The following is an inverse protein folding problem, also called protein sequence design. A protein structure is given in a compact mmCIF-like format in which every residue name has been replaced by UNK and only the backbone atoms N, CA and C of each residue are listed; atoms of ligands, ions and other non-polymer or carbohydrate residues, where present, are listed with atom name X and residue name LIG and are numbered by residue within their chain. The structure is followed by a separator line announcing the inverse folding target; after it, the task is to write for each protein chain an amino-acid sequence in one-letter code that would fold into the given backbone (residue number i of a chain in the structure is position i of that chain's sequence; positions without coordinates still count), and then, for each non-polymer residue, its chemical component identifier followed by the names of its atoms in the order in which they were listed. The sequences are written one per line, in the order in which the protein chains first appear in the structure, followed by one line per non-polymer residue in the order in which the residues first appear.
data_IF_726016905130
#
_entry.id   IF_726016905130
#
_cell.length_a   1.000
_cell.length_b   1.000
_cell.length_c   1.000
_cell.angle_alpha   90.00
_cell.angle_beta   90.00
_cell.angle_gamma   90.00
#
_symmetry.space_group_name_H-M   'P 1'
#
loop_
_entity.id
_entity.type
_entity.pdbx_description
1 polymer ?
#
# COMPACT_ATOMS: atom_id res chain seq x y z
N UNK A 1 7.31 4.42 41.69
CA UNK A 1 7.69 3.91 40.57
C UNK A 1 8.58 2.39 40.63
N UNK A 2 7.51 1.74 39.71
CA UNK A 2 7.89 -0.10 39.80
C UNK A 2 8.72 -0.27 38.82
N UNK A 3 10.42 -1.16 39.87
CA UNK A 3 10.97 -1.79 38.45
C UNK A 3 10.13 -3.08 38.07
N UNK A 4 10.05 -3.45 36.66
CA UNK A 4 9.91 -4.56 36.30
C UNK A 4 10.90 -4.93 35.86
N UNK A 5 11.44 -6.01 35.95
CA UNK A 5 12.99 -6.57 35.04
C UNK A 5 12.17 -7.75 34.39
N UNK A 6 12.73 -7.77 32.84
CA UNK A 6 11.94 -9.31 32.29
C UNK A 6 13.33 -10.01 32.28
N UNK A 7 12.83 -11.17 32.40
CA UNK A 7 13.65 -12.77 32.32
C UNK A 7 14.35 -13.28 30.78
N UNK A 8 14.92 -13.52 30.56
CA UNK A 8 15.46 -14.45 29.29
C UNK A 8 14.61 -14.55 28.54
N UNK A 9 13.72 -15.83 29.00
CA UNK A 9 12.46 -16.94 28.58
C UNK A 9 11.54 -15.70 28.26
N UNK A 10 11.43 -15.20 28.77
CA UNK A 10 10.28 -13.79 28.63
C UNK A 10 10.63 -13.00 27.50
N UNK A 11 11.84 -12.11 27.15
CA UNK A 11 12.56 -11.54 26.37
C UNK A 11 12.67 -12.05 24.88
N UNK A 12 12.62 -13.59 24.98
CA UNK A 12 13.08 -14.47 23.87
C UNK A 12 11.28 -14.93 23.68
N UNK A 13 10.68 -15.61 23.70
CA UNK A 13 8.77 -15.58 23.89
C UNK A 13 8.46 -13.78 22.78
N UNK A 14 8.98 -12.84 23.65
CA UNK A 14 8.85 -11.23 22.59
C UNK A 14 9.32 -10.87 21.69
N UNK A 15 10.24 -12.05 21.17
CA UNK A 15 11.17 -11.74 19.93
C UNK A 15 10.23 -12.86 19.06
N UNK A 16 10.13 -13.79 19.45
CA UNK A 16 9.40 -14.50 18.73
C UNK A 16 7.78 -14.25 18.06
N UNK A 17 7.33 -12.99 19.00
CA UNK A 17 6.45 -12.46 18.14
C UNK A 17 6.36 -11.19 17.42
N UNK A 18 7.54 -10.52 17.70
CA UNK A 18 7.55 -9.54 16.77
C UNK A 18 8.35 -9.63 15.41
N UNK A 19 7.61 -8.77 14.85
CA UNK A 19 8.36 -8.84 13.11
C UNK A 19 9.49 -8.18 13.26
N UNK A 20 10.44 -8.56 12.84
CA UNK A 20 11.87 -8.10 12.47
C UNK A 20 11.84 -6.77 12.21
N UNK A 21 12.88 -6.12 12.61
CA UNK A 21 12.87 -4.39 12.22
C UNK A 21 12.31 -3.48 12.09
N UNK A 22 10.52 -4.11 12.63
CA UNK A 22 9.44 -3.01 12.86
C UNK A 22 9.05 -3.36 14.00
N UNK A 23 8.68 -3.92 14.76
CA UNK A 23 8.25 -3.90 15.89
C UNK A 23 9.22 -3.75 17.09
N UNK A 24 8.67 -2.42 18.09
CA UNK A 24 9.76 -2.54 19.06
C UNK A 24 9.16 -3.09 20.45
N UNK A 25 9.88 -3.47 21.60
CA UNK A 25 9.57 -4.32 22.64
C UNK A 25 8.07 -4.07 23.19
N UNK A 26 7.87 -2.37 23.56
CA UNK A 26 6.96 -1.71 23.66
C UNK A 26 5.59 -2.32 22.68
N UNK A 27 5.34 -2.03 21.77
CA UNK A 27 4.49 -2.53 20.50
C UNK A 27 4.28 -4.13 21.00
N UNK A 28 4.86 -5.13 20.65
CA UNK A 28 4.88 -6.11 21.24
C UNK A 28 4.02 -6.70 22.41
N UNK A 29 4.44 -5.64 23.31
CA UNK A 29 3.82 -5.65 24.82
C UNK A 29 2.50 -4.78 24.65
N UNK A 30 2.44 -4.13 24.26
CA UNK A 30 1.18 -3.60 23.97
C UNK A 30 -0.09 -4.14 22.98
N UNK A 31 0.26 -5.00 22.05
CA UNK A 31 -0.08 -5.78 21.42
C UNK A 31 -0.60 -6.99 22.51
N UNK A 32 0.18 -7.73 23.11
CA UNK A 32 0.03 -9.45 23.86
C UNK A 32 -0.94 -8.74 24.94
N UNK A 33 -0.64 -7.52 25.91
CA UNK A 33 -1.44 -7.65 27.13
C UNK A 33 -2.28 -6.55 27.00
N UNK A 34 -2.71 -5.73 26.15
CA UNK A 34 -3.50 -4.65 26.30
C UNK A 34 -4.48 -4.79 24.89
N UNK A 35 -4.30 -6.34 23.80
CA UNK A 35 -4.88 -6.16 22.62
C UNK A 35 -4.91 -5.07 21.87
N UNK A 36 -3.52 -3.90 22.07
CA UNK A 36 -3.56 -2.54 21.11
C UNK A 36 -2.25 -2.42 20.84
N UNK A 37 -3.03 -3.50 19.43
CA UNK A 37 -1.25 -3.17 17.95
C UNK A 37 -1.90 -1.08 18.29
N UNK A 38 -0.48 -0.54 17.93
CA UNK A 38 -0.32 1.14 18.42
C UNK A 38 -0.65 1.06 17.24
N UNK A 39 -1.17 0.80 16.00
CA UNK A 39 -2.54 1.16 14.76
C UNK A 39 -4.44 1.19 15.76
N UNK A 40 -3.82 1.06 17.32
CA UNK A 40 -5.67 1.94 17.87
C UNK A 40 -5.50 3.36 17.24
N UNK A 41 -4.78 4.01 16.62
CA UNK A 41 -4.82 5.40 16.51
C UNK A 41 -4.95 5.33 15.20
N UNK A 42 -4.97 4.13 14.63
CA UNK A 42 -4.87 3.57 12.52
C UNK A 42 -6.78 3.14 12.42
N UNK A 43 -6.81 2.57 13.21
CA UNK A 43 -8.43 1.12 13.42
C UNK A 43 -9.69 1.83 14.01
N UNK A 44 -9.90 2.96 14.42
CA UNK A 44 -11.22 3.39 14.25
C UNK A 44 -11.84 4.22 12.84
N UNK A 45 -11.45 3.43 11.92
CA UNK A 45 -12.15 3.27 10.80
C UNK A 45 -12.35 1.83 10.64
N UNK A 46 -12.08 1.17 11.24
CA UNK A 46 -13.30 -0.24 11.20
C UNK A 46 -14.27 -0.15 10.93
N UNK A 47 -15.08 0.58 10.46
CA UNK A 47 -16.91 -0.67 10.29
C UNK A 47 -17.27 0.60 8.71
N UNK A 48 -16.48 -0.09 7.62
CA UNK A 48 -16.91 0.01 6.62
C UNK A 48 -16.64 -1.44 5.82
N UNK A 49 -17.30 -2.14 6.01
CA UNK A 49 -18.09 -3.22 4.99
C UNK A 49 -16.79 -3.90 4.20
N UNK A 50 -16.29 -5.17 4.10
CA UNK A 50 -15.52 -5.98 2.89
C UNK A 50 -14.83 -5.28 2.23
N UNK A 51 -13.57 -4.70 2.54
CA UNK A 51 -12.23 -4.34 1.45
C UNK A 51 -11.94 -5.67 0.39
N UNK A 52 -12.63 -6.24 -0.29
CA UNK A 52 -12.25 -6.59 -1.20
C UNK A 52 -10.82 -5.87 -1.52
N UNK A 53 -9.56 -6.49 -1.06
CA UNK A 53 -8.36 -5.98 -1.36
C UNK A 53 -8.01 -6.15 -3.31
N UNK A 54 -9.21 -6.78 -3.97
CA UNK A 54 -9.15 -6.52 -5.54
C UNK A 54 -9.63 -5.00 -5.81
N UNK A 55 -8.71 -4.46 -6.59
CA UNK A 55 -8.91 -3.02 -7.06
C UNK A 55 -10.00 -3.42 -8.34
N UNK A 56 -10.28 -2.09 -8.57
CA UNK A 56 -11.49 -2.06 -9.67
C UNK A 56 -11.32 -2.71 -11.22
N UNK A 57 -12.17 -3.54 -11.76
CA UNK A 57 -11.66 -3.63 -13.30
C UNK A 57 -11.25 -2.62 -14.15
N UNK A 58 -10.31 -2.34 -15.01
CA UNK A 58 -9.95 -1.23 -15.94
C UNK A 58 -10.41 -1.86 -17.38
N UNK A 59 -11.05 -1.04 -18.21
CA UNK A 59 -11.65 -1.21 -18.97
C UNK A 59 -10.53 -2.00 -20.20
N UNK A 60 -11.01 -2.90 -20.99
CA UNK A 60 -10.59 -3.65 -21.73
C UNK A 60 -9.63 -2.99 -23.03
N UNK A 61 -9.03 -2.95 -23.49
CA UNK A 61 -7.92 -2.44 -24.32
C UNK A 61 -7.16 -1.15 -23.60
N UNK A 62 -7.46 -0.93 -22.45
CA UNK A 62 -6.30 -0.28 -21.61
C UNK A 62 -4.94 -0.94 -21.58
N UNK A 63 -3.59 -0.24 -21.83
CA UNK A 63 -2.58 -1.00 -21.69
C UNK A 63 -2.02 -1.89 -20.11
N UNK A 64 -1.68 -2.72 -20.25
CA UNK A 64 -1.56 -3.39 -18.78
C UNK A 64 -0.37 -2.70 -18.02
N UNK A 65 0.64 -2.04 -18.62
CA UNK A 65 1.18 -0.84 -17.81
C UNK A 65 0.39 0.48 -16.68
N UNK A 66 -0.55 0.86 -18.28
CA UNK A 66 -1.30 1.66 -17.16
C UNK A 66 -1.93 1.13 -15.78
N UNK A 67 -2.79 -0.07 -16.68
CA UNK A 67 -4.02 -0.65 -15.58
C UNK A 67 -2.67 -1.40 -14.05
N UNK A 68 -1.76 -1.86 -13.99
CA UNK A 68 -0.89 -2.05 -13.26
C UNK A 68 -0.49 -1.24 -12.51
N UNK A 69 -0.29 0.69 -12.65
CA UNK A 69 0.09 1.25 -12.23
C UNK A 69 -1.13 1.97 -11.20
N UNK A 70 -2.49 1.87 -11.93
CA UNK A 70 -3.87 2.45 -11.42
C UNK A 70 -3.87 1.85 -10.16
N UNK A 71 -3.86 -0.17 -9.96
CA UNK A 71 -4.45 -0.77 -9.41
C UNK A 71 -3.58 -0.50 -8.34
N UNK A 72 -1.87 -0.35 -8.35
CA UNK A 72 -1.16 -0.17 -7.42
C UNK A 72 -1.25 1.30 -6.15
N UNK A 73 -1.98 2.18 -7.42
CA UNK A 73 -2.58 3.52 -6.75
C UNK A 73 -3.82 3.42 -5.91
N UNK A 74 -4.53 2.56 -5.90
CA UNK A 74 -5.73 2.19 -5.46
C UNK A 74 -5.16 1.64 -4.25
N UNK A 75 -4.81 0.50 -4.24
CA UNK A 75 -4.62 -0.07 -3.19
C UNK A 75 -3.64 0.48 -2.08
N UNK A 76 -2.78 1.50 -2.27
CA UNK A 76 -1.68 2.40 -1.87
C UNK A 76 -3.17 3.71 -1.22
N UNK A 77 -3.86 4.08 -2.01
CA UNK A 77 -4.43 5.67 -1.44
C UNK A 77 -6.41 4.83 -1.06
N UNK A 78 -6.70 4.11 -1.63
CA UNK A 78 -7.61 4.34 -0.80
C UNK A 78 -8.04 3.11 -0.26
N UNK A 79 -6.98 1.76 -0.09
CA UNK A 79 -7.28 1.21 0.80
C UNK A 79 -5.94 0.78 1.84
N UNK A 80 -5.01 1.97 1.81
CA UNK A 80 -3.99 2.31 2.73
C UNK A 80 -2.87 0.89 2.79
N UNK A 81 -2.92 0.45 2.08
CA UNK A 81 -1.63 -0.40 1.77
C UNK A 81 -0.17 -0.09 1.69
N UNK A 82 0.61 0.15 1.88
CA UNK A 82 2.23 -0.06 1.83
C UNK A 82 2.36 -0.12 0.58
N UNK A 83 2.90 0.71 -0.42
CA UNK A 83 3.38 -0.22 -1.84
C UNK A 83 4.07 -0.71 -1.77
N UNK A 84 5.18 -1.67 -1.54
CA UNK A 84 5.47 -2.57 -1.33
C UNK A 84 4.72 -3.68 -1.58
N UNK A 85 4.13 -3.99 -0.38
CA UNK A 85 2.63 -5.03 -0.36
C UNK A 85 1.36 -4.74 -1.58
N UNK A 86 1.17 -3.62 -1.97
CA UNK A 86 0.34 -3.12 -3.30
C UNK A 86 1.36 -3.62 -4.37
N UNK A 87 2.19 -3.26 -4.76
CA UNK A 87 3.03 -4.26 -5.52
C UNK A 87 3.02 -5.46 -6.03
N UNK A 88 3.26 -6.18 -4.65
CA UNK A 88 3.41 -7.65 -4.31
C UNK A 88 1.44 -8.38 -4.93
N UNK A 89 0.80 -7.44 -4.39
CA UNK A 89 -0.59 -8.25 -4.56
C UNK A 89 -1.14 -7.71 -5.61
N UNK A 90 -0.96 -6.90 -6.11
CA UNK A 90 -0.81 -6.88 -8.18
C UNK A 90 -0.34 -7.54 -8.63
N UNK A 91 1.23 -8.23 -8.50
CA UNK A 91 2.00 -8.89 -9.15
C UNK A 91 1.41 -10.26 -8.55
N UNK A 92 0.96 -10.63 -7.81
CA UNK A 92 0.08 -12.09 -7.87
C UNK A 92 -1.69 -12.35 -8.36
N UNK A 93 -1.91 -10.93 -8.87
CA UNK A 93 -3.31 -11.11 -9.06
C UNK A 93 -2.83 -10.60 -10.78
N UNK A 94 -1.96 -10.91 -10.95
CA UNK A 94 -2.00 -10.57 -12.50
C UNK A 94 -1.14 -11.88 -12.99
N UNK A 95 -1.22 -13.22 -12.52
CA UNK A 95 -0.99 -14.43 -13.00
C UNK A 95 0.69 -14.90 -12.25
N UNK A 96 1.26 -14.02 -11.12
CA UNK A 96 2.11 -14.33 -10.62
C UNK A 96 3.41 -13.59 -11.32
N UNK A 97 3.31 -12.26 -11.73
CA UNK A 97 4.44 -12.03 -12.62
C UNK A 97 5.70 -11.38 -11.28
N UNK A 98 6.64 -11.22 -11.74
CA UNK A 98 7.54 -10.30 -10.68
C UNK A 98 7.07 -9.16 -10.23
N UNK A 99 7.43 -8.78 -8.54
CA UNK A 99 7.35 -7.34 -8.15
C UNK A 99 7.93 -6.19 -9.00
N UNK A 100 8.98 -6.96 -9.10
CA UNK A 100 10.27 -6.02 -9.74
C UNK A 100 9.41 -5.54 -11.51
N UNK A 101 8.79 -6.18 -11.83
CA UNK A 101 7.81 -5.83 -13.26
C UNK A 101 7.18 -4.85 -13.02
N UNK A 102 6.13 -5.04 -12.06
CA UNK A 102 5.07 -4.17 -11.41
C UNK A 102 5.64 -3.16 -10.68
N UNK A 103 7.33 -2.64 -10.66
CA UNK A 103 7.82 -2.08 -10.00
C UNK A 103 8.31 -1.05 -11.06
N UNK A 104 9.10 -2.13 -12.01
CA UNK A 104 9.28 -0.92 -13.35
C UNK A 104 8.45 -0.26 -14.07
N UNK A 105 7.44 -1.06 -14.25
CA UNK A 105 6.00 -0.32 -14.94
C UNK A 105 5.87 1.66 -14.46
N UNK A 106 5.62 1.33 -13.12
CA UNK A 106 5.49 2.52 -12.59
C UNK A 106 6.54 3.78 -12.66
N UNK A 107 8.15 2.82 -11.87
CA UNK A 107 9.08 3.96 -12.08
C UNK A 107 9.53 4.39 -13.12
N UNK A 108 9.58 3.04 -14.43
CA UNK A 108 10.67 3.29 -15.56
C UNK A 108 9.18 4.09 -16.78
N UNK A 109 8.14 3.66 -16.50
CA UNK A 109 7.31 3.94 -17.53
C UNK A 109 6.55 6.09 -17.17
N UNK A 110 7.16 6.37 -15.92
CA UNK A 110 6.45 7.65 -15.86
C UNK A 110 7.78 8.09 -15.28
N UNK A 111 8.89 7.45 -15.36
CA UNK A 111 10.05 8.32 -15.40
C UNK A 111 10.47 9.15 -13.86
N UNK A 112 10.26 7.95 -13.06
CA UNK A 112 10.00 8.34 -11.27
C UNK A 112 10.82 7.43 -10.30
N UNK A 113 11.40 7.88 -9.45
CA UNK A 113 11.54 6.57 -8.19
C UNK A 113 11.02 6.23 -7.60
N UNK A 114 11.02 5.50 -6.41
CA UNK A 114 10.18 4.72 -5.88
C UNK A 114 9.35 5.74 -5.00
N UNK A 115 10.25 6.24 -4.34
CA UNK A 115 10.21 7.51 -2.91
C UNK A 115 9.06 9.23 -4.04
N UNK A 116 9.58 9.18 -5.35
CA UNK A 116 8.73 10.37 -5.95
C UNK A 116 7.25 9.76 -6.15
N UNK A 117 7.28 8.64 -6.78
CA UNK A 117 5.45 7.85 -6.89
C UNK A 117 4.99 8.17 -5.39
N UNK A 118 5.56 7.64 -4.43
CA UNK A 118 4.54 7.59 -3.01
C UNK A 118 4.33 8.82 -2.60
N UNK A 119 5.60 9.89 -2.79
CA UNK A 119 4.60 11.53 -3.23
C UNK A 119 3.45 12.02 -3.46
N UNK A 120 3.83 12.06 -5.13
CA UNK A 120 2.71 11.72 -6.05
C UNK A 120 1.02 10.78 -5.61
N UNK A 121 1.47 9.92 -5.16
CA UNK A 121 -0.03 9.58 -4.60
C UNK A 121 -0.68 10.00 -3.08
N UNK A 122 0.27 10.91 -2.20
CA UNK A 122 0.13 11.55 -0.95
C UNK A 122 -0.50 12.69 -1.13
N UNK A 123 -0.22 13.33 -2.93
CA UNK A 123 -0.98 14.55 -3.21
C UNK A 123 -2.94 14.72 -3.32
N UNK A 124 -2.93 15.63 -2.43
CA UNK A 124 -4.89 15.58 -2.85
C UNK A 124 -4.60 15.75 -4.47
N UNK A 125 -5.32 14.82 -4.51
CA UNK A 125 -6.37 14.89 -6.01
C UNK A 125 -5.31 14.41 -6.70
N UNK A 126 -3.82 14.21 -6.44
CA UNK A 126 -3.34 13.25 -7.57
C UNK A 126 -2.80 14.38 -8.40
N UNK A 127 -2.75 15.35 -8.33
CA UNK A 127 -2.46 16.14 -9.26
C UNK A 127 -0.98 16.42 -10.25
N UNK A 128 0.20 15.69 -9.61
CA UNK A 128 1.24 15.59 -10.53
C UNK A 128 1.14 14.15 -11.27
N UNK A 129 0.77 13.13 -10.39
CA UNK A 129 0.72 11.52 -10.98
C UNK A 129 -0.61 11.96 -12.37
N UNK A 130 -1.56 12.43 -11.98
CA UNK A 130 -2.51 12.67 -13.43
C UNK A 130 -1.74 13.69 -14.21
N UNK A 131 -1.00 14.41 -14.10
CA UNK A 131 0.00 15.25 -15.32
C UNK A 131 0.82 13.96 -16.39
N UNK A 132 1.68 13.35 -14.95
CA UNK A 132 2.51 12.30 -15.53
C UNK A 132 1.96 10.83 -16.34
N UNK A 133 0.46 10.46 -16.02
CA UNK A 133 -0.20 9.57 -16.87
C UNK A 133 -1.01 10.65 -17.82
N UNK A 134 -1.13 11.23 -18.41
CA UNK A 134 -0.99 12.06 -19.42
C UNK A 134 -0.18 11.79 -20.37
N UNK A 135 0.66 12.69 -19.80
CA UNK A 135 1.81 12.45 -20.74
C UNK A 135 2.41 11.09 -21.51
N UNK A 136 1.91 10.26 -20.81
CA UNK A 136 2.12 8.93 -21.48
C UNK A 136 1.12 8.04 -21.64
N UNK A 137 0.39 7.98 -21.00
CA UNK A 137 -0.88 7.41 -21.98
C UNK A 137 -2.15 8.52 -22.31
N UNK A 138 -1.72 9.63 -23.26
CA UNK A 138 -3.00 10.35 -23.56
C UNK A 138 -4.36 9.55 -23.92
N UNK A 139 -3.84 8.69 -24.45
CA UNK A 139 -5.30 8.24 -25.59
C UNK A 139 -6.37 7.40 -24.25
N UNK A 140 -5.45 7.43 -22.93
CA UNK A 140 -6.72 6.61 -21.80
C UNK A 140 -7.19 7.79 -20.34
N UNK A 141 -7.03 8.76 -21.20
CA UNK A 141 -7.48 9.98 -20.15
C UNK A 141 -8.45 9.74 -19.15
N UNK A 142 -9.56 9.35 -19.63
CA UNK A 142 -10.86 9.34 -19.07
C UNK A 142 -10.63 8.35 -18.35
N UNK A 143 -10.10 6.88 -18.77
CA UNK A 143 -9.37 6.06 -18.15
C UNK A 143 -8.86 6.39 -16.55
N UNK A 144 -7.52 7.14 -16.56
CA UNK A 144 -7.40 7.48 -15.83
C UNK A 144 -8.31 8.66 -14.45
N UNK A 145 -8.79 9.44 -14.85
CA UNK A 145 -9.72 10.35 -14.34
C UNK A 145 -10.94 8.90 -13.63
N UNK A 146 -11.52 8.08 -14.69
CA UNK A 146 -12.82 7.66 -13.89
C UNK A 146 -12.19 6.96 -12.50
N UNK A 147 -11.30 5.94 -13.08
CA UNK A 147 -9.88 5.57 -11.60
C UNK A 147 -9.75 6.05 -10.42
N UNK A 148 -9.17 7.63 -10.69
CA UNK A 148 -8.56 8.08 -9.54
C UNK A 148 -9.95 8.90 -8.89
N UNK A 149 -10.68 9.07 -9.38
CA UNK A 149 -11.86 9.77 -9.01
C UNK A 149 -13.02 9.27 -8.25
N UNK A 150 -12.95 7.94 -8.16
CA UNK A 150 -13.68 7.00 -7.73
C UNK A 150 -13.74 7.61 -5.71
N UNK A 151 -15.27 7.47 -6.01
CA UNK A 151 -15.97 8.08 -4.08
C UNK A 151 -15.00 6.91 -2.94
N UNK A 152 -14.59 7.58 -2.46
CA UNK A 152 -13.76 6.61 -1.20
C UNK A 152 -15.00 6.17 -0.22
#
# INVERSE_FOLDING_TARGET
MHKIDLDQEVLDYLKSQAEPFIDTPNDVLRRLLLGKTSNEKLSQVKSRESLSHNPPPVPAGTPKALEHILQVVYLTHFVDVPRSKGTKIVAKMHGGIAPQTVLDKYCRQLNLKAFEFDRLIAEPGFGGLKKKLYAKFSAHSVVIDNYLNQPE
#
